data_IF_430622914522
#
_entry.id   IF_430622914522
#
_cell.length_a   1.000
_cell.length_b   1.000
_cell.length_c   1.000
_cell.angle_alpha   90.00
_cell.angle_beta   90.00
_cell.angle_gamma   90.00
#
_symmetry.space_group_name_H-M   'P 1'
#
loop_
_entity.id
_entity.type
_entity.pdbx_description
1 polymer ?
#
# COMPACT_ATOMS: atom_id res chain seq x y z
N UNK A 1 -1.17 -9.00 25.54
CA UNK A 1 -1.60 -10.12 24.08
C UNK A 1 -1.51 -8.69 22.93
N UNK A 2 -1.09 -8.63 21.64
CA UNK A 2 -1.21 -7.31 21.23
C UNK A 2 -2.46 -7.17 20.64
N UNK A 3 -3.62 -8.15 20.09
CA UNK A 3 -4.79 -7.67 19.72
C UNK A 3 -6.12 -8.95 20.50
N UNK A 4 -7.29 -7.59 21.27
CA UNK A 4 -8.03 -8.08 22.39
C UNK A 4 -9.09 -9.35 21.53
N UNK A 5 -8.79 -10.89 22.37
CA UNK A 5 -9.50 -11.57 21.89
C UNK A 5 -10.53 -11.67 20.68
N UNK A 6 -11.64 -11.14 21.09
CA UNK A 6 -12.92 -10.43 19.99
C UNK A 6 -12.13 -10.17 18.78
N UNK A 7 -11.30 -9.54 18.94
CA UNK A 7 -10.71 -9.09 16.83
C UNK A 7 -10.04 -10.54 16.09
N UNK A 8 -9.82 -11.92 16.69
CA UNK A 8 -9.32 -12.99 16.10
C UNK A 8 -10.89 -14.03 15.76
N UNK A 9 -11.25 -13.22 14.97
CA UNK A 9 -12.23 -13.66 14.31
C UNK A 9 -12.02 -14.56 12.98
N UNK A 10 -11.38 -13.78 12.30
CA UNK A 10 -10.44 -14.49 11.02
C UNK A 10 -8.79 -13.75 11.06
N UNK A 11 -8.16 -14.17 10.17
CA UNK A 11 -6.23 -13.65 9.94
C UNK A 11 -6.72 -12.56 9.34
N UNK A 12 -7.86 -11.85 8.75
CA UNK A 12 -7.91 -10.74 8.51
C UNK A 12 -8.17 -9.60 9.47
N UNK A 13 -8.74 -9.29 10.06
CA UNK A 13 -9.26 -9.09 11.50
C UNK A 13 -7.76 -8.54 12.54
N UNK A 14 -7.17 -9.82 12.41
CA UNK A 14 -5.77 -10.17 13.17
C UNK A 14 -5.11 -9.24 12.73
N UNK A 15 -4.50 -9.16 11.24
CA UNK A 15 -4.00 -8.42 10.67
C UNK A 15 -4.29 -6.58 10.57
N UNK A 16 -4.94 -6.22 10.38
CA UNK A 16 -5.91 -4.82 10.76
C UNK A 16 -5.58 -4.43 12.24
N UNK A 17 -5.93 -5.24 13.49
CA UNK A 17 -5.60 -4.81 14.52
C UNK A 17 -3.39 -4.60 14.56
N UNK A 18 -3.27 -5.66 13.97
CA UNK A 18 -1.46 -5.16 14.29
C UNK A 18 -0.89 -4.25 13.21
N UNK A 19 -1.52 -4.17 11.83
CA UNK A 19 -1.38 -2.67 11.59
C UNK A 19 -1.88 -1.35 11.74
N UNK A 20 -2.68 -1.38 12.63
CA UNK A 20 -3.13 0.02 13.05
C UNK A 20 -2.90 0.57 14.53
N UNK A 21 -1.36 -0.43 14.97
CA UNK A 21 -1.08 -0.01 16.31
C UNK A 21 0.58 1.31 15.76
N UNK A 22 0.82 1.97 17.04
CA UNK A 22 1.87 2.94 16.63
C UNK A 22 3.39 1.94 16.43
N UNK A 23 3.93 2.37 15.83
CA UNK A 23 5.40 2.22 15.21
C UNK A 23 6.35 0.85 16.36
N UNK A 24 5.87 1.95 17.87
CA UNK A 24 7.06 1.35 19.22
C UNK A 24 6.65 -0.04 19.97
N UNK A 25 5.52 -0.41 19.53
CA UNK A 25 4.34 -1.71 19.92
C UNK A 25 5.23 -3.16 19.41
N UNK A 26 5.86 -3.07 17.84
CA UNK A 26 5.90 -4.11 17.11
C UNK A 26 7.47 -4.10 16.83
N UNK A 27 8.11 -5.16 17.21
CA UNK A 27 9.36 -5.61 16.30
C UNK A 27 9.58 -5.37 14.50
N UNK A 28 10.35 -4.45 14.27
CA UNK A 28 10.60 -4.26 12.97
C UNK A 28 10.95 -5.37 12.43
N UNK A 29 10.97 -6.72 12.27
CA UNK A 29 10.40 -8.17 11.57
C UNK A 29 9.28 -8.23 11.42
N UNK A 30 8.36 -7.80 12.42
CA UNK A 30 6.65 -8.16 12.46
C UNK A 30 6.34 -7.27 11.17
N UNK A 31 6.31 -5.44 11.68
CA UNK A 31 6.15 -4.49 10.73
C UNK A 31 6.83 -5.25 9.35
N UNK A 32 8.00 -5.42 8.60
CA UNK A 32 8.36 -5.68 7.90
C UNK A 32 7.27 -7.01 7.03
N UNK A 33 7.12 -8.24 8.07
CA UNK A 33 6.16 -9.26 7.41
C UNK A 33 4.52 -8.54 7.27
N UNK A 34 4.07 -7.91 8.37
CA UNK A 34 2.77 -7.15 8.12
C UNK A 34 2.55 -6.38 6.73
N UNK A 35 3.60 -5.60 6.45
CA UNK A 35 4.10 -4.84 5.55
C UNK A 35 3.95 -5.72 4.35
N UNK A 36 4.67 -6.70 3.91
CA UNK A 36 5.06 -8.01 2.76
C UNK A 36 3.38 -8.41 2.46
N UNK A 37 2.77 -8.92 3.47
CA UNK A 37 1.42 -9.53 3.18
C UNK A 37 0.26 -8.50 2.93
N UNK A 38 0.51 -6.99 3.41
CA UNK A 38 -0.83 -6.43 2.39
C UNK A 38 0.11 -5.85 1.26
N UNK A 39 1.11 -5.80 0.97
CA UNK A 39 1.26 -5.82 -0.60
C UNK A 39 1.08 -7.34 -1.36
N UNK A 40 1.33 -8.29 -0.96
CA UNK A 40 0.92 -9.44 -1.74
C UNK A 40 -0.50 -9.49 -1.81
N UNK A 41 -1.59 -8.95 -0.72
CA UNK A 41 -2.72 -9.04 -0.93
C UNK A 41 -3.22 -8.39 -2.19
N UNK A 42 -2.88 -6.96 -2.82
CA UNK A 42 -2.58 -6.49 -3.70
C UNK A 42 -2.08 -6.52 -5.02
N UNK A 43 -0.93 -6.83 -5.33
CA UNK A 43 -1.01 -7.87 -5.96
C UNK A 43 -0.90 -9.61 -6.36
N UNK A 44 -1.73 -10.40 -5.58
CA UNK A 44 -1.98 -11.59 -6.13
C UNK A 44 -3.17 -11.81 -6.38
N UNK A 45 -3.38 -12.31 -7.28
CA UNK A 45 -3.73 -12.73 -8.46
C UNK A 45 -5.83 -13.50 -8.08
N UNK A 46 -5.49 -14.01 -7.05
CA UNK A 46 -6.79 -14.79 -6.27
C UNK A 46 -7.49 -13.58 -5.58
N UNK A 47 -6.54 -12.44 -5.08
CA UNK A 47 -7.71 -11.18 -4.57
C UNK A 47 -8.46 -10.86 -5.91
N UNK A 48 -7.69 -10.66 -7.10
CA UNK A 48 -8.17 -10.41 -8.14
C UNK A 48 -9.10 -10.61 -8.66
N UNK A 49 -9.20 -12.32 -8.68
CA UNK A 49 -10.21 -13.30 -9.04
C UNK A 49 -11.39 -12.48 -8.31
N UNK A 50 -11.27 -12.62 -6.40
CA UNK A 50 -12.44 -12.51 -5.81
C UNK A 50 -13.13 -11.36 -6.66
N UNK A 51 -12.07 -10.03 -6.28
CA UNK A 51 -12.55 -8.55 -6.84
C UNK A 51 -13.42 -8.63 -8.81
N UNK A 52 -13.20 -9.60 -9.39
CA UNK A 52 -13.76 -9.80 -10.96
C UNK A 52 -14.82 -10.40 -10.85
N UNK A 53 -14.96 -11.41 -9.29
CA UNK A 53 -16.45 -11.67 -9.32
C UNK A 53 -17.41 -10.93 -8.50
N UNK A 54 -16.48 -10.11 -7.22
CA UNK A 54 -17.69 -9.48 -6.78
C UNK A 54 -18.03 -8.33 -7.10
N UNK A 55 -17.21 -7.81 -7.82
CA UNK A 55 -17.83 -6.30 -8.91
C UNK A 55 -17.70 -6.23 -9.68
N UNK A 56 -18.70 -7.53 -10.90
CA UNK A 56 -18.30 -7.95 -11.99
C UNK A 56 -19.03 -6.31 -13.05
N UNK A 57 -20.33 -5.80 -12.35
CA UNK A 57 -21.11 -5.01 -12.33
C UNK A 57 -20.55 -3.67 -12.30
N UNK A 58 -19.05 -3.26 -11.79
CA UNK A 58 -18.27 -1.79 -11.28
C UNK A 58 -17.21 -1.68 -12.59
N UNK A 59 -17.15 -3.06 -12.94
CA UNK A 59 -15.64 -2.99 -14.29
C UNK A 59 -16.89 -3.68 -15.47
N UNK A 60 -17.78 -3.42 -15.38
CA UNK A 60 -18.45 -3.44 -16.85
C UNK A 60 -19.02 -1.75 -16.92
N UNK A 61 -18.99 -1.14 -16.18
CA UNK A 61 -18.92 0.72 -16.12
C UNK A 61 -18.00 1.49 -16.33
N UNK A 62 -16.75 1.16 -15.53
CA UNK A 62 -15.75 1.20 -15.12
C UNK A 62 -14.37 0.32 -15.90
N UNK A 63 -14.36 0.46 -17.29
CA UNK A 63 -13.42 -0.61 -18.15
C UNK A 63 -11.92 -0.28 -17.85
N UNK A 64 -11.58 0.70 -17.66
CA UNK A 64 -10.21 1.36 -17.49
C UNK A 64 -9.73 0.47 -15.81
N UNK A 65 -10.09 0.45 -15.33
CA UNK A 65 -10.46 -1.25 -14.18
C UNK A 65 -9.96 -2.48 -14.73
N UNK A 66 -10.14 -2.56 -15.64
CA UNK A 66 -10.02 -4.29 -16.44
C UNK A 66 -8.66 -4.51 -16.41
N UNK A 67 -7.80 -4.44 -16.45
CA UNK A 67 -6.34 -5.12 -16.61
C UNK A 67 -6.46 -6.37 -16.67
N UNK A 68 -5.72 -5.96 -18.67
CA UNK A 68 -5.87 -7.36 -19.38
C UNK A 68 -4.89 -8.13 -18.80
N UNK A 69 -3.55 -7.94 -17.63
CA UNK A 69 -3.09 -8.68 -17.06
C UNK A 69 -3.99 -8.84 -15.63
N UNK A 70 -4.08 -10.27 -16.26
CA UNK A 70 -4.88 -10.70 -14.39
C UNK A 70 -3.85 -11.20 -13.41
N UNK A 71 -2.78 -10.54 -13.56
CA UNK A 71 -1.48 -10.98 -12.26
C UNK A 71 -1.18 -10.08 -11.96
N UNK A 72 -1.32 -8.93 -12.19
CA UNK A 72 -0.85 -6.80 -12.39
C UNK A 72 -1.32 -6.78 -10.60
N UNK A 73 -2.61 -6.88 -10.00
CA UNK A 73 -2.70 -6.81 -8.80
C UNK A 73 -3.63 -5.67 -9.08
N UNK A 74 -3.85 -5.09 -10.05
CA UNK A 74 -4.29 -3.04 -9.79
C UNK A 74 -6.10 -3.08 -10.09
N UNK A 75 -6.49 -4.42 -10.39
CA UNK A 75 -7.97 -4.25 -10.28
C UNK A 75 -8.54 -3.60 -8.96
N UNK A 76 -7.94 -4.43 -7.68
CA UNK A 76 -8.84 -3.79 -6.61
C UNK A 76 -8.35 -2.16 -6.56
N UNK A 77 -7.03 -1.97 -6.77
CA UNK A 77 -6.72 -0.50 -6.45
C UNK A 77 -6.84 0.51 -7.13
N UNK A 78 -7.70 -0.24 -8.41
CA UNK A 78 -8.87 0.61 -9.31
C UNK A 78 -10.31 0.97 -9.06
N UNK A 79 -10.53 -0.12 -8.80
CA UNK A 79 -11.83 -0.29 -7.61
C UNK A 79 -12.70 0.61 -6.78
N UNK A 80 -11.28 0.88 -5.78
CA UNK A 80 -11.44 1.34 -4.62
C UNK A 80 -11.71 2.90 -5.02
N UNK A 81 -10.92 3.61 -6.18
CA UNK A 81 -11.08 4.99 -6.43
C UNK A 81 -12.83 5.34 -7.09
N UNK A 82 -13.32 4.53 -7.55
CA UNK A 82 -14.70 4.62 -8.01
C UNK A 82 -15.75 4.17 -6.47
N UNK A 83 -15.18 2.91 -5.44
CA UNK A 83 -16.30 2.87 -4.62
C UNK A 83 -17.25 3.53 -4.11
N UNK A 84 -17.23 4.73 -4.09
CA UNK A 84 -18.50 6.09 -3.71
C UNK A 84 -19.67 5.37 -4.93
N UNK A 85 -19.41 5.17 -5.89
CA UNK A 85 -20.06 5.21 -7.28
C UNK A 85 -20.62 3.58 -7.93
N UNK A 86 -20.17 2.45 -7.16
CA UNK A 86 -20.93 1.22 -6.83
C UNK A 86 -21.81 0.72 -5.97
N UNK A 87 -22.78 0.70 -7.10
CA UNK A 87 -24.02 -0.04 -6.06
C UNK A 87 -24.25 -1.46 -5.97
N UNK A 88 -23.43 -1.79 -6.15
CA UNK A 88 -23.18 -3.48 -5.76
C UNK A 88 -22.79 -3.73 -4.60
N UNK A 89 -23.55 -3.97 -3.46
CA UNK A 89 -23.28 -4.71 -1.76
C UNK A 89 -22.25 -5.46 -1.85
N UNK A 90 -22.14 -6.45 -2.64
CA UNK A 90 -21.36 -7.13 -2.71
C UNK A 90 -19.38 -6.57 -2.98
N UNK A 91 -19.71 -6.13 -3.97
CA UNK A 91 -18.16 -5.31 -4.25
C UNK A 91 -17.98 -4.49 -3.22
N UNK A 92 -19.10 -3.63 -2.68
CA UNK A 92 -18.76 -2.66 -1.53
C UNK A 92 -18.19 -2.87 -0.34
N UNK A 93 -19.04 -4.14 0.54
CA UNK A 93 -18.10 -5.11 1.56
C UNK A 93 -17.07 -5.33 0.78
N UNK A 94 -16.64 -5.79 -0.44
CA UNK A 94 -15.57 -6.88 -0.57
C UNK A 94 -14.25 -5.65 -0.68
N UNK A 95 -14.53 -4.34 -1.09
CA UNK A 95 -13.49 -3.14 -1.33
C UNK A 95 -13.57 -2.56 0.11
N UNK A 96 -14.36 -2.72 1.34
CA UNK A 96 -14.47 -2.07 2.88
C UNK A 96 -13.57 -3.12 3.24
N UNK A 97 -13.79 -4.61 3.20
CA UNK A 97 -12.93 -5.53 3.79
C UNK A 97 -11.29 -4.92 3.71
N UNK A 98 -10.91 -5.14 2.16
CA UNK A 98 -9.62 -5.07 1.52
C UNK A 98 -9.09 -3.61 1.67
N UNK A 99 -10.28 -2.50 1.96
CA UNK A 99 -9.69 -0.99 2.20
C UNK A 99 -9.02 -1.20 3.64
N UNK A 100 -10.10 -1.78 4.32
CA UNK A 100 -9.29 -1.65 5.91
C UNK A 100 -8.30 -2.08 6.12
N UNK A 101 -7.27 -3.19 4.92
CA UNK A 101 -6.28 -4.21 5.11
C UNK A 101 -5.16 -3.13 4.59
N UNK A 102 -5.87 -2.66 3.07
CA UNK A 102 -5.07 -1.95 2.34
C UNK A 102 -4.90 -0.25 2.65
N UNK A 103 -5.68 0.11 3.12
CA UNK A 103 -6.20 1.81 3.64
C UNK A 103 -6.06 1.95 5.38
N UNK A 104 -4.79 2.25 5.96
CA UNK A 104 -4.40 3.91 6.11
C UNK A 104 -3.47 4.57 5.20
N UNK A 105 -2.21 3.32 4.87
CA UNK A 105 -0.98 4.61 4.43
C UNK A 105 -1.01 3.69 3.01
N UNK A 106 -1.63 2.62 2.62
CA UNK A 106 -0.99 1.34 1.36
C UNK A 106 -1.10 2.14 0.16
N UNK A 107 -2.44 2.56 -0.12
CA UNK A 107 -2.68 3.58 -1.90
C UNK A 107 -1.17 4.51 -1.94
N UNK A 108 -1.07 5.54 -0.35
CA UNK A 108 -0.66 6.56 -1.07
C UNK A 108 0.89 6.21 -1.10
N UNK A 109 1.00 4.99 0.27
CA UNK A 109 2.70 3.97 -0.18
C UNK A 109 2.52 3.59 -1.87
N UNK A 110 1.68 2.80 -2.66
CA UNK A 110 1.97 2.37 -3.61
C UNK A 110 2.40 3.26 -5.47
N UNK A 111 1.37 4.65 -4.81
CA UNK A 111 1.74 5.51 -5.82
C UNK A 111 3.12 6.27 -5.38
N UNK A 112 3.55 6.30 -3.73
CA UNK A 112 4.60 6.96 -3.85
C UNK A 112 5.80 5.79 -4.12
N UNK A 113 5.40 4.62 -3.91
CA UNK A 113 6.52 3.76 -4.38
C UNK A 113 6.78 3.17 -5.60
N UNK A 114 5.91 3.65 -6.33
CA UNK A 114 6.05 3.55 -8.32
C UNK A 114 6.43 4.75 -8.54
N UNK A 115 6.17 5.98 -8.00
CA UNK A 115 6.74 7.37 -8.52
C UNK A 115 7.89 7.44 -8.46
N UNK A 116 8.37 7.33 -6.88
CA UNK A 116 9.79 7.40 -5.87
C UNK A 116 10.51 6.09 -6.33
N UNK A 117 10.19 5.37 -7.03
CA UNK A 117 11.31 3.57 -7.22
C UNK A 117 12.67 4.04 -7.48
N UNK A 118 12.99 4.83 -8.60
CA UNK A 118 13.89 4.89 -9.09
C UNK A 118 15.35 6.03 -8.21
N UNK A 119 14.45 7.14 -7.67
CA UNK A 119 15.06 8.17 -6.18
C UNK A 119 14.97 7.11 -5.15
N UNK A 120 14.36 6.46 -4.52
CA UNK A 120 14.66 5.42 -3.30
C UNK A 120 15.95 4.80 -3.50
N UNK A 121 16.33 3.68 -4.55
CA UNK A 121 17.59 3.63 -4.98
C UNK A 121 18.59 4.29 -5.08
N UNK A 122 18.37 4.93 -6.03
CA UNK A 122 19.96 5.26 -6.60
C UNK A 122 20.25 6.51 -5.37
N UNK A 123 19.08 7.44 -4.10
CA UNK A 123 19.31 8.16 -3.53
C UNK A 123 20.00 7.51 -1.62
N UNK A 124 19.48 5.35 -2.14
CA UNK A 124 19.83 5.12 -1.08
C UNK A 124 19.11 5.13 -0.10
N UNK A 125 17.32 5.83 -0.08
CA UNK A 125 16.84 5.97 0.75
C UNK A 125 15.89 4.64 1.28
N UNK A 126 16.10 3.53 0.21
CA UNK A 126 15.82 2.11 0.78
C UNK A 126 16.78 1.54 1.65
N UNK A 127 16.62 0.22 2.22
CA UNK A 127 17.43 -0.43 2.93
C UNK A 127 18.88 -1.01 2.60
N UNK A 128 20.33 -0.28 2.31
CA UNK A 128 21.37 -0.81 2.30
C UNK A 128 21.71 -2.36 3.05
N UNK A 129 20.97 -3.11 2.91
CA UNK A 129 21.52 -4.64 3.48
C UNK A 129 22.29 -5.15 2.09
N UNK A 130 23.65 -5.17 2.61
CA UNK A 130 24.76 -5.81 2.16
C UNK A 130 24.49 -7.32 1.64
N UNK A 131 23.75 -8.06 2.17
CA UNK A 131 23.41 -9.27 2.69
C UNK A 131 22.41 -10.44 2.16
N UNK A 132 21.36 -9.59 1.14
CA UNK A 132 20.45 -10.41 0.62
C UNK A 132 19.98 -9.61 -1.20
N UNK A 133 20.56 -10.95 -2.12
CA UNK A 133 20.26 -10.18 -3.56
C UNK A 133 19.15 -11.16 -3.54
N UNK A 134 18.01 -10.43 -3.18
CA UNK A 134 16.27 -10.74 -3.80
C UNK A 134 15.97 -9.08 -4.27
N UNK A 135 15.66 -9.17 -5.61
CA UNK A 135 15.05 -8.27 -6.55
C UNK A 135 14.25 -7.28 -5.74
N UNK A 136 13.93 -7.15 -4.31
CA UNK A 136 13.04 -5.93 -4.28
C UNK A 136 13.34 -5.25 -2.47
N UNK A 137 13.93 -4.28 -3.01
CA UNK A 137 14.61 -3.90 -1.51
C UNK A 137 13.30 -2.89 -1.27
N UNK A 138 13.46 -3.40 0.35
CA UNK A 138 12.16 -2.84 1.00
C UNK A 138 12.57 -1.91 1.81
N UNK A 139 12.21 -0.91 2.02
CA UNK A 139 12.58 0.08 2.96
C UNK A 139 12.39 0.18 4.31
N UNK A 140 12.59 0.68 5.34
CA UNK A 140 12.95 1.21 6.44
C UNK A 140 10.79 1.76 6.59
N UNK A 141 10.38 2.34 7.96
CA UNK A 141 9.03 2.69 7.84
C UNK A 141 9.05 3.80 6.70
N UNK A 142 7.19 3.65 6.76
CA UNK A 142 7.19 4.59 5.27
C UNK A 142 8.02 6.32 5.66
N UNK A 143 7.37 6.65 6.47
CA UNK A 143 8.06 8.30 6.89
C UNK A 143 9.88 8.39 7.51
N UNK A 144 10.14 7.47 7.42
CA UNK A 144 11.49 7.14 7.37
C UNK A 144 12.18 7.76 6.00
N UNK A 145 11.33 6.48 4.52
CA UNK A 145 11.62 7.15 3.41
C UNK A 145 11.29 9.01 2.79
N UNK A 146 10.14 8.96 3.12
CA UNK A 146 10.00 9.75 3.13
C UNK A 146 10.35 11.08 3.44
N UNK A 147 11.05 10.76 5.11
CA UNK A 147 11.53 12.59 5.46
C UNK A 147 13.36 12.17 4.71
N UNK A 148 13.87 10.95 4.45
CA UNK A 148 15.08 10.84 3.46
C UNK A 148 15.15 11.48 2.37
N UNK A 149 14.05 11.28 1.37
CA UNK A 149 13.61 12.02 0.02
C UNK A 149 13.47 13.25 0.74
N UNK A 150 13.08 13.54 1.54
CA UNK A 150 12.64 15.18 1.78
C UNK A 150 14.05 16.02 2.28
N UNK A 151 14.96 15.25 2.85
CA UNK A 151 16.66 15.54 2.94
C UNK A 151 17.00 15.91 1.61
N UNK A 152 17.24 14.74 1.16
CA UNK A 152 17.56 14.67 -0.45
C UNK A 152 17.27 16.13 -1.85
N UNK A 153 15.64 15.82 -1.39
CA UNK A 153 15.38 16.67 -2.08
C UNK A 153 15.71 18.37 -1.35
N UNK A 154 16.02 18.82 -0.24
CA UNK A 154 16.30 19.86 0.03
C UNK A 154 17.76 20.19 0.14
N UNK A 155 18.42 19.27 -0.26
CA UNK A 155 20.13 19.06 -0.43
C UNK A 155 20.29 19.28 -2.03
N UNK A 156 19.25 19.85 -3.04
CA UNK A 156 18.91 19.96 -4.22
C UNK A 156 19.09 18.86 -5.30
N UNK A 157 19.21 17.35 -4.76
CA UNK A 157 19.31 16.44 -5.47
C UNK A 157 17.76 16.60 -6.48
N UNK A 158 18.31 16.49 -8.03
CA UNK A 158 17.33 16.53 -8.56
C UNK A 158 16.38 15.17 -8.54
N UNK A 159 14.94 14.87 -8.70
CA UNK A 159 14.27 14.11 -8.31
C UNK A 159 13.23 14.21 -9.78
N UNK A 160 12.15 13.26 -9.88
CA UNK A 160 11.42 13.66 -11.13
C UNK A 160 10.21 13.82 -10.41
N UNK A 161 9.58 14.73 -11.69
CA UNK A 161 8.21 15.33 -10.98
C UNK A 161 7.16 14.85 -10.23
N UNK A 162 7.65 13.58 -10.65
CA UNK A 162 5.98 12.15 -10.15
C UNK A 162 6.52 12.47 -8.50
N UNK A 163 7.77 12.13 -8.70
CA UNK A 163 8.15 11.67 -7.06
C UNK A 163 8.34 12.82 -6.19
N UNK A 164 8.57 14.08 -6.54
CA UNK A 164 8.63 15.54 -5.67
C UNK A 164 6.94 16.05 -5.49
N UNK A 165 5.82 15.09 -6.38
CA UNK A 165 4.77 15.67 -6.13
C UNK A 165 3.70 14.94 -4.79
N UNK A 166 4.52 13.30 -5.33
CA UNK A 166 4.13 12.00 -4.05
C UNK A 166 4.79 12.43 -2.15
N UNK A 167 5.89 13.26 -2.44
CA UNK A 167 6.79 13.26 -1.60
C UNK A 167 5.96 14.47 -0.67
N UNK A 168 5.39 15.83 -1.65
CA UNK A 168 4.72 16.78 -0.58
C UNK A 168 3.47 16.29 -0.24
N UNK A 169 3.04 15.62 -1.10
CA UNK A 169 1.60 15.09 -0.80
C UNK A 169 2.01 14.43 0.38
N UNK A 170 2.47 13.41 0.79
CA UNK A 170 2.70 12.67 1.59
C UNK A 170 3.03 13.61 2.84
N UNK A 171 3.83 14.22 2.91
CA UNK A 171 4.29 15.81 4.11
C UNK A 171 3.46 16.15 4.69
N UNK A 172 2.41 17.20 3.67
CA UNK A 172 1.11 17.76 4.04
C UNK A 172 0.19 16.73 4.50
N UNK A 173 -0.13 15.36 4.43
CA UNK A 173 -1.05 14.25 5.19
C UNK A 173 -0.12 14.37 6.55
N UNK A 174 0.63 14.47 6.67
CA UNK A 174 1.77 14.17 8.32
C UNK A 174 1.78 15.35 8.77
N UNK A 175 1.48 16.57 8.14
CA UNK A 175 1.33 17.15 8.60
C UNK A 175 -0.02 18.08 9.80
N UNK A 176 -0.85 17.08 9.48
CA UNK A 176 -2.43 17.52 10.22
C UNK A 176 -3.05 16.25 11.09
N UNK A 177 -2.22 15.31 11.58
CA UNK A 177 -1.90 14.51 13.11
C UNK A 177 -1.18 15.81 14.14
#
# INVERSE_FOLDING_TARGET
MYCPQTTARDNLSILTCLSNRQDDDLSTDCHHYIWQYKLNITKNPKFDSIARQSCKSALEVHKECVDPDPTSGKVISCLLDFKDQIKARSCVHFLDKISVIVFGDFRLICDFIQNCHDEISSNQCGRVDSTTQTDISVPHSQGQVVACLEEKLADGIEMSEKCQHQIIRLSELSADD
#
